data_IF_218554708720
#
_entry.id   IF_218554708720
#
_cell.length_a   1.000
_cell.length_b   1.000
_cell.length_c   1.000
_cell.angle_alpha   90.00
_cell.angle_beta   90.00
_cell.angle_gamma   90.00
#
_symmetry.space_group_name_H-M   'P 1'
#
loop_
_entity.id
_entity.type
_entity.pdbx_description
1 polymer ?
#
# COMPACT_ATOMS: atom_id res chain seq x y z
N UNK A 1 24.53 7.72 -0.93
CA UNK A 1 24.99 6.82 -2.36
C UNK A 1 23.80 6.41 -3.12
N UNK A 2 24.11 5.89 -4.22
CA UNK A 2 23.25 5.98 -5.49
C UNK A 2 23.56 5.04 -6.38
N UNK A 3 22.26 4.56 -6.88
CA UNK A 3 22.11 3.21 -7.77
C UNK A 3 22.42 3.15 -9.30
N UNK A 4 22.88 2.38 -9.97
CA UNK A 4 22.90 2.57 -10.98
C UNK A 4 21.42 2.32 -11.93
N UNK A 5 21.01 2.87 -12.60
CA UNK A 5 19.95 2.44 -13.54
C UNK A 5 19.54 1.83 -14.57
N UNK A 6 19.84 0.62 -13.71
CA UNK A 6 20.15 -1.00 -14.79
C UNK A 6 19.19 -1.70 -14.62
N UNK A 7 18.29 -2.31 -15.52
CA UNK A 7 17.15 -3.40 -15.13
C UNK A 7 17.48 -4.74 -13.91
N UNK A 8 18.61 -5.18 -14.34
CA UNK A 8 19.20 -6.00 -12.89
C UNK A 8 19.91 -5.40 -11.56
N UNK A 9 19.42 -4.35 -11.54
CA UNK A 9 19.82 -3.64 -10.70
C UNK A 9 18.98 -2.75 -9.59
N UNK A 10 18.08 -1.88 -10.31
CA UNK A 10 17.40 -0.65 -9.62
C UNK A 10 16.05 -0.94 -9.96
N UNK A 11 15.26 -1.46 -9.47
CA UNK A 11 13.52 -1.58 -9.19
C UNK A 11 13.02 -0.64 -8.12
N UNK A 12 11.79 -0.51 -7.84
CA UNK A 12 11.51 -0.17 -6.39
C UNK A 12 11.75 -0.44 -5.07
N UNK A 13 12.04 -1.57 -5.05
CA UNK A 13 12.34 -2.39 -3.39
C UNK A 13 14.06 -2.01 -3.57
N UNK A 14 14.82 -1.78 -4.45
CA UNK A 14 16.31 -1.62 -4.69
C UNK A 14 16.21 0.39 -3.85
N UNK A 15 15.57 0.89 -4.71
CA UNK A 15 15.43 1.92 -4.69
C UNK A 15 14.49 2.95 -3.68
N UNK A 16 13.53 2.43 -2.72
CA UNK A 16 13.33 2.57 -1.14
C UNK A 16 14.34 1.94 -0.54
N UNK A 17 14.64 0.83 0.16
CA UNK A 17 15.44 0.34 0.41
C UNK A 17 16.94 1.28 0.62
N UNK A 18 17.82 1.57 -0.28
CA UNK A 18 18.81 3.15 -0.14
C UNK A 18 17.97 4.20 -0.07
N UNK A 19 17.05 4.67 -0.18
CA UNK A 19 16.15 5.87 -0.30
C UNK A 19 15.61 6.05 1.49
N UNK A 20 15.78 5.04 2.23
CA UNK A 20 15.61 4.92 4.03
C UNK A 20 16.70 4.80 4.44
N UNK A 21 18.19 4.20 3.65
CA UNK A 21 19.35 4.65 4.20
C UNK A 21 20.04 6.00 4.10
N UNK A 22 19.37 6.76 3.50
CA UNK A 22 19.75 8.18 3.28
C UNK A 22 20.15 8.37 1.52
N UNK A 23 20.30 7.32 0.92
CA UNK A 23 20.50 7.24 -0.45
C UNK A 23 19.71 7.58 -2.16
N UNK A 24 19.80 7.39 -2.81
CA UNK A 24 19.04 7.42 -4.08
C UNK A 24 18.86 6.43 -5.17
N UNK A 25 18.27 5.97 -5.69
CA UNK A 25 17.60 5.42 -6.61
C UNK A 25 17.35 5.41 -7.50
N UNK A 26 17.60 5.23 -8.97
CA UNK A 26 17.36 5.69 -10.47
C UNK A 26 16.81 4.30 -10.90
N UNK A 27 15.08 4.39 -11.04
CA UNK A 27 14.32 3.82 -12.34
C UNK A 27 15.23 3.24 -13.50
N UNK A 28 15.89 2.13 -13.81
CA UNK A 28 15.69 2.03 -15.31
C UNK A 28 14.94 1.76 -15.91
N UNK A 29 14.90 2.38 -17.39
CA UNK A 29 14.22 2.57 -18.54
C UNK A 29 13.63 1.03 -19.49
N UNK A 30 14.44 0.20 -18.98
CA UNK A 30 13.98 -1.02 -19.74
C UNK A 30 12.26 -1.66 -19.46
N UNK A 31 11.18 -1.04 -19.38
CA UNK A 31 10.17 -1.67 -19.28
C UNK A 31 8.87 -0.67 -20.08
N UNK A 32 8.26 -0.78 -19.65
CA UNK A 32 6.78 1.00 -20.48
C UNK A 32 6.70 1.39 -19.89
N UNK A 33 6.88 2.75 -20.11
CA UNK A 33 6.38 4.06 -19.63
C UNK A 33 5.52 4.19 -18.21
N UNK A 34 3.93 3.17 -18.50
CA UNK A 34 3.24 2.70 -17.82
C UNK A 34 3.73 1.69 -16.36
N UNK A 35 4.65 1.03 -16.87
CA UNK A 35 5.42 0.32 -15.70
C UNK A 35 6.45 1.03 -15.06
N UNK A 36 7.42 1.90 -15.50
CA UNK A 36 8.17 2.30 -15.26
C UNK A 36 7.12 3.60 -14.00
N UNK A 37 6.30 4.09 -14.06
CA UNK A 37 5.63 5.27 -13.47
C UNK A 37 5.02 4.44 -12.43
N UNK A 38 4.77 3.23 -12.33
CA UNK A 38 3.91 2.22 -11.39
C UNK A 38 5.02 2.17 -10.74
N UNK A 39 6.64 1.34 -10.69
CA UNK A 39 7.89 1.51 -10.15
C UNK A 39 7.98 2.94 -9.23
N UNK A 40 7.72 3.93 -9.86
CA UNK A 40 7.99 5.46 -9.61
C UNK A 40 6.76 5.69 -8.21
N UNK A 41 5.96 5.34 -8.30
CA UNK A 41 4.67 5.64 -7.30
C UNK A 41 5.00 4.48 -6.35
N UNK A 42 5.07 3.30 -6.52
CA UNK A 42 5.43 2.62 -5.45
C UNK A 42 6.60 2.83 -4.41
N UNK A 43 7.63 3.47 -5.24
CA UNK A 43 8.93 4.21 -4.46
C UNK A 43 8.27 5.31 -3.59
N UNK A 44 7.33 6.43 -4.21
CA UNK A 44 7.09 7.90 -3.41
C UNK A 44 5.65 7.28 -2.43
N UNK A 45 5.15 6.32 -2.92
CA UNK A 45 3.67 5.67 -1.41
C UNK A 45 4.57 5.02 -0.24
N UNK A 46 5.69 4.71 -0.54
CA UNK A 46 6.29 3.97 0.44
C UNK A 46 6.62 4.84 1.69
N UNK A 47 6.64 5.52 1.87
CA UNK A 47 6.65 6.71 3.13
C UNK A 47 6.10 7.90 3.06
N UNK A 48 4.78 7.79 2.60
CA UNK A 48 4.10 9.26 2.64
C UNK A 48 3.51 9.54 4.04
N UNK A 49 3.94 10.61 4.83
CA UNK A 49 3.72 11.61 5.45
C UNK A 49 1.82 11.83 5.79
N UNK A 50 1.64 12.32 4.73
CA UNK A 50 0.09 12.45 4.66
C UNK A 50 -0.60 11.18 3.11
N UNK A 51 -1.60 10.20 3.25
CA UNK A 51 -1.65 9.84 2.19
C UNK A 51 -3.19 10.75 1.85
N UNK A 52 -2.94 11.21 0.15
CA UNK A 52 -3.83 12.15 -0.40
C UNK A 52 -4.74 11.12 -1.06
N UNK A 53 -4.63 10.27 -0.85
CA UNK A 53 -6.32 9.07 -1.70
C UNK A 53 -5.95 7.64 -0.80
N UNK A 54 -6.31 7.38 0.50
CA UNK A 54 -6.45 6.19 1.12
C UNK A 54 -7.64 5.30 0.62
N UNK A 55 -7.06 3.82 0.66
CA UNK A 55 -7.98 3.22 0.09
C UNK A 55 -8.73 2.69 1.50
N UNK A 56 -10.21 2.78 1.19
CA UNK A 56 -11.56 2.99 2.34
C UNK A 56 -12.55 1.99 1.86
N UNK A 57 -13.10 1.44 3.40
CA UNK A 57 -14.20 0.33 3.56
C UNK A 57 -15.37 1.13 3.61
N UNK A 58 -16.71 0.63 3.47
CA UNK A 58 -17.89 0.90 3.65
C UNK A 58 -18.38 0.59 5.10
N UNK A 59 -19.28 1.19 5.97
CA UNK A 59 -19.65 0.54 6.96
C UNK A 59 -19.97 -0.99 6.96
N UNK A 60 -20.73 -0.85 5.65
CA UNK A 60 -21.31 -2.58 5.54
C UNK A 60 -20.56 -3.24 5.16
N UNK A 61 -19.33 -3.31 4.85
CA UNK A 61 -17.85 -4.10 4.47
C UNK A 61 -18.02 -5.09 5.67
N UNK A 62 -18.01 -6.25 5.49
CA UNK A 62 -17.64 -7.47 6.19
C UNK A 62 -16.05 -7.44 6.55
N UNK A 63 -15.54 -8.18 8.00
CA UNK A 63 -14.74 -7.95 8.48
C UNK A 63 -13.71 -9.31 7.65
N UNK A 64 -14.62 -10.50 6.70
CA UNK A 64 -13.73 -11.44 5.63
C UNK A 64 -13.38 -10.10 4.56
N UNK A 65 -13.89 -9.34 4.08
CA UNK A 65 -13.53 -8.80 3.20
C UNK A 65 -12.10 -7.31 3.51
N UNK A 66 -12.44 -7.22 4.85
CA UNK A 66 -11.17 -6.08 5.77
C UNK A 66 -9.68 -7.30 5.30
N UNK A 67 -10.47 -8.56 5.97
CA UNK A 67 -8.34 -9.37 6.03
C UNK A 67 -8.50 -9.51 4.93
N UNK A 68 -9.13 -10.04 3.53
CA UNK A 68 -8.83 -10.12 2.56
C UNK A 68 -8.20 -8.92 1.70
N UNK A 69 -8.81 -7.73 1.61
CA UNK A 69 -7.50 -6.77 1.70
C UNK A 69 -6.40 -6.25 2.39
N UNK A 70 -6.23 -6.12 3.57
CA UNK A 70 -5.29 -6.67 4.54
C UNK A 70 -4.14 -7.51 3.62
N UNK A 71 -4.33 -9.22 3.82
CA UNK A 71 -3.48 -9.68 2.78
C UNK A 71 -2.95 -9.19 1.88
N UNK A 72 -3.71 -9.15 0.52
CA UNK A 72 -3.27 -8.72 -0.50
C UNK A 72 -2.84 -7.01 -0.32
N UNK A 73 -2.75 -6.28 0.10
CA UNK A 73 -1.93 -4.91 0.93
C UNK A 73 -1.34 -4.67 1.25
N UNK A 74 -1.38 -5.95 2.64
CA UNK A 74 0.45 -5.72 3.87
C UNK A 74 -0.19 -4.66 4.17
N UNK A 75 -0.83 -3.71 4.64
CA UNK A 75 -1.33 -3.16 5.41
C UNK A 75 -2.75 -2.86 6.29
N UNK A 76 -3.13 -3.05 7.58
CA UNK A 76 -4.50 -3.27 8.46
C UNK A 76 -5.41 -2.23 8.80
N UNK A 77 -5.18 -1.27 8.22
CA UNK A 77 -5.81 0.22 8.63
C UNK A 77 -6.69 0.59 7.65
N UNK A 78 -7.62 0.66 7.60
CA UNK A 78 -8.56 1.71 6.44
C UNK A 78 -9.54 2.63 7.45
N UNK A 79 -9.94 4.05 6.59
CA UNK A 79 -11.03 4.55 6.90
C UNK A 79 -12.14 4.55 6.46
N UNK A 80 -13.38 4.32 7.25
CA UNK A 80 -14.61 3.69 7.30
C UNK A 80 -15.32 5.16 6.29
N UNK A 81 -15.64 4.96 5.60
CA UNK A 81 -16.61 6.43 4.97
C UNK A 81 -18.04 5.92 3.97
N UNK A 82 -19.42 6.82 4.37
CA UNK A 82 -20.01 6.71 3.29
C UNK A 82 -19.92 6.62 1.83
N UNK A 83 -21.02 5.88 1.04
CA UNK A 83 -21.54 6.05 -0.01
C UNK A 83 -21.58 7.76 -0.13
N UNK A 84 -21.73 8.31 0.50
CA UNK A 84 -21.27 9.90 0.28
C UNK A 84 -20.19 10.54 0.42
N UNK A 85 -18.97 9.75 0.62
CA UNK A 85 -17.49 9.50 1.31
C UNK A 85 -17.57 10.67 2.52
N UNK A 86 -18.25 10.33 3.03
CA UNK A 86 -18.10 10.97 4.53
C UNK A 86 -17.38 10.22 5.66
N UNK A 87 -16.67 10.76 6.15
CA UNK A 87 -15.86 9.57 7.13
C UNK A 87 -16.64 9.82 8.52
N UNK A 88 -17.01 8.25 8.93
CA UNK A 88 -17.65 7.93 9.93
C UNK A 88 -16.82 6.51 10.55
N UNK A 89 -15.30 6.28 10.38
CA UNK A 89 -14.89 6.07 12.05
C UNK A 89 -13.48 5.10 11.00
N UNK A 90 -12.71 4.18 11.51
CA UNK A 90 -11.81 3.54 11.26
C UNK A 90 -11.73 2.24 11.62
N UNK A 91 -11.18 1.44 11.31
CA UNK A 91 -10.93 -0.35 11.66
C UNK A 91 -9.58 -0.60 11.26
N UNK A 92 -8.66 -1.04 12.48
CA UNK A 92 -7.42 -1.06 12.35
C UNK A 92 -7.25 -3.03 12.36
N UNK A 93 -6.25 -3.23 12.66
CA UNK A 93 -5.89 -4.46 12.75
C UNK A 93 -6.01 -5.20 14.14
N UNK A 94 -5.69 -4.61 14.65
CA UNK A 94 -6.39 -4.42 15.81
C UNK A 94 -8.17 -5.16 16.52
N UNK A 95 -8.37 -4.45 15.75
CA UNK A 95 -9.90 -4.56 15.64
C UNK A 95 -10.48 -6.06 15.52
N UNK A 96 -9.56 -6.96 14.45
CA UNK A 96 -9.93 -8.12 13.13
C UNK A 96 -9.26 -8.96 14.16
N UNK A 97 -8.52 -8.68 15.24
CA UNK A 97 -7.21 -9.87 15.15
C UNK A 97 -8.01 -10.70 16.17
N UNK A 98 -9.26 -10.73 16.97
CA UNK A 98 -10.36 -11.61 18.06
C UNK A 98 -11.09 -12.37 17.36
N UNK A 99 -11.46 -11.98 16.34
CA UNK A 99 -12.50 -12.17 15.02
C UNK A 99 -12.81 -13.85 14.87
N UNK A 100 -12.82 -14.41 15.35
CA UNK A 100 -13.48 -15.65 15.21
C UNK A 100 -13.83 -15.90 13.98
N UNK A 101 -13.88 -15.86 12.86
CA UNK A 101 -14.43 -16.10 11.57
C UNK A 101 -15.26 -17.37 11.27
N UNK A 102 -16.17 -18.09 12.07
CA UNK A 102 -16.23 -19.26 11.86
C UNK A 102 -16.28 -19.19 10.39
N UNK A 103 -15.76 -20.53 9.63
CA UNK A 103 -16.13 -21.30 8.63
C UNK A 103 -17.49 -21.69 8.53
N UNK A 104 -19.09 -21.18 8.59
CA UNK A 104 -19.46 -22.01 8.38
C UNK A 104 -21.11 -20.70 7.87
N UNK A 105 -21.60 -20.01 7.20
CA UNK A 105 -23.03 -21.21 6.25
C UNK A 105 -22.96 -20.08 4.98
#
# INVERSE_FOLDING_TARGET
MLSAAMDTVTEARLAIALAQEGGIGFIHKNMSIERQAEEVKRVKKHESGVVTDPQTVLPTTTLREVKELTERNGFAGYPVVTEDNELVGIITGRDVRFVTISASQ
#
